data_IF_401849155376
#
_entry.id   IF_401849155376
#
_cell.length_a   1.000
_cell.length_b   1.000
_cell.length_c   1.000
_cell.angle_alpha   90.00
_cell.angle_beta   90.00
_cell.angle_gamma   90.00
#
_symmetry.space_group_name_H-M   'P 1'
#
loop_
_entity.id
_entity.type
_entity.pdbx_description
1 polymer ?
#
# COMPACT_ATOMS: atom_id res chain seq x y z
N UNK A 1 24.40 17.39 -10.89
CA UNK A 1 24.55 15.79 -10.61
C UNK A 1 23.96 15.16 -11.93
N UNK A 2 23.56 13.66 -12.43
CA UNK A 2 23.15 13.25 -12.98
C UNK A 2 22.19 12.01 -12.01
N UNK A 3 21.21 12.40 -12.06
CA UNK A 3 20.07 10.69 -11.55
C UNK A 3 20.31 9.78 -12.64
N UNK A 4 20.50 8.48 -12.55
CA UNK A 4 20.11 7.39 -13.24
C UNK A 4 19.27 6.47 -12.17
N UNK A 5 18.72 6.08 -13.05
CA UNK A 5 17.65 4.81 -12.94
C UNK A 5 18.26 3.41 -12.48
N UNK A 6 17.69 3.35 -11.62
CA UNK A 6 18.10 1.69 -11.22
C UNK A 6 17.28 0.62 -12.24
N UNK A 7 18.16 -0.83 -12.61
CA UNK A 7 17.28 -1.51 -12.86
C UNK A 7 16.61 -2.89 -12.08
N UNK A 8 16.49 -2.66 -10.73
CA UNK A 8 16.41 -3.61 -10.03
C UNK A 8 14.53 -3.66 -9.99
N UNK A 9 13.85 -4.74 -9.87
CA UNK A 9 12.64 -4.46 -9.65
C UNK A 9 12.04 -4.45 -8.68
N UNK A 10 10.74 -3.37 -8.26
CA UNK A 10 10.40 -3.59 -7.04
C UNK A 10 9.97 -4.98 -6.42
N UNK A 11 9.36 -5.21 -4.84
CA UNK A 11 9.39 -5.91 -3.87
C UNK A 11 8.01 -6.15 -4.12
N UNK A 12 6.86 -7.48 -4.45
CA UNK A 12 5.60 -7.55 -4.73
C UNK A 12 4.99 -7.61 -3.36
N UNK A 13 5.34 -7.75 -2.66
CA UNK A 13 4.99 -6.98 -0.92
C UNK A 13 5.06 -5.14 -1.05
N UNK A 14 5.73 -4.84 -0.83
CA UNK A 14 5.85 -3.19 -1.06
C UNK A 14 4.55 -2.61 -2.13
N UNK A 15 4.50 -3.04 -3.37
CA UNK A 15 3.34 -2.67 -3.97
C UNK A 15 2.07 -3.54 -3.95
N UNK A 16 2.12 -4.14 -3.25
CA UNK A 16 0.42 -4.23 -2.32
C UNK A 16 0.49 -3.74 -1.61
N UNK A 17 1.28 -3.69 -0.56
CA UNK A 17 1.07 -2.71 0.40
C UNK A 17 0.72 -0.84 0.52
N UNK A 18 1.07 -0.45 -0.37
CA UNK A 18 0.65 1.13 -1.02
C UNK A 18 -0.10 0.90 -1.79
N UNK A 19 -1.35 -0.14 -1.70
CA UNK A 19 -2.72 -0.04 -2.16
C UNK A 19 -3.53 1.03 -1.55
N UNK A 20 -3.47 1.22 -0.35
CA UNK A 20 -4.29 2.25 0.52
C UNK A 20 -4.07 3.98 0.24
N UNK A 21 -2.84 4.13 -1.19
CA UNK A 21 -2.74 5.18 -1.33
C UNK A 21 -4.02 5.25 -3.17
N UNK A 22 -4.43 4.55 -3.48
CA UNK A 22 -5.32 4.37 -4.39
C UNK A 22 -6.83 4.75 -3.96
N UNK A 23 -7.04 4.63 -2.64
CA UNK A 23 -8.53 4.65 -2.15
C UNK A 23 -8.41 6.56 -1.40
N UNK A 24 -7.06 6.38 -1.50
CA UNK A 24 -6.94 8.15 -0.85
C UNK A 24 -7.50 9.35 -1.85
N UNK A 25 -7.12 9.34 -2.83
CA UNK A 25 -7.91 9.67 -4.29
C UNK A 25 -9.43 9.94 -4.26
N UNK A 26 -9.96 8.82 -3.48
CA UNK A 26 -11.42 8.38 -3.64
C UNK A 26 -11.68 9.41 -2.57
N UNK A 27 -11.39 9.14 -1.16
CA UNK A 27 -11.52 10.04 -0.23
C UNK A 27 -11.30 11.47 -0.39
N UNK A 28 -10.14 11.99 -0.74
CA UNK A 28 -9.87 13.59 -0.68
C UNK A 28 -11.47 14.31 -1.72
N UNK A 29 -11.84 12.95 -2.53
CA UNK A 29 -13.39 13.84 -3.32
C UNK A 29 -14.23 14.12 -2.40
N UNK A 30 -14.64 12.85 -1.25
CA UNK A 30 -15.70 13.29 -0.36
C UNK A 30 -15.54 14.07 0.83
N UNK A 31 -14.39 14.76 0.82
CA UNK A 31 -14.39 15.25 2.02
C UNK A 31 -13.60 14.57 3.66
N UNK A 32 -13.43 12.83 3.29
CA UNK A 32 -13.10 12.15 4.07
C UNK A 32 -11.63 11.25 3.91
N UNK A 33 -10.93 11.19 5.47
CA UNK A 33 -10.28 10.21 5.56
C UNK A 33 -9.79 8.99 5.07
N UNK A 34 -8.38 8.85 4.60
CA UNK A 34 -8.58 7.61 3.59
C UNK A 34 -8.17 6.23 4.66
N UNK A 35 -9.38 5.99 5.58
CA UNK A 35 -8.99 4.73 6.65
C UNK A 35 -9.86 3.70 6.63
N UNK A 36 -9.35 2.97 6.27
CA UNK A 36 -10.69 1.38 6.02
C UNK A 36 -10.56 1.30 7.31
N UNK A 37 -12.06 0.52 7.80
CA UNK A 37 -12.92 0.28 8.72
C UNK A 37 -12.10 -1.28 8.90
N UNK A 38 -11.63 -2.26 8.26
CA UNK A 38 -11.67 -3.02 8.70
C UNK A 38 -10.79 -3.48 6.80
N UNK A 39 -9.44 -4.93 7.60
CA UNK A 39 -8.78 -5.44 6.07
C UNK A 39 -9.65 -6.97 6.82
N UNK A 40 -9.24 -7.70 5.67
CA UNK A 40 -10.11 -9.13 5.44
C UNK A 40 -9.26 -9.76 4.81
N UNK A 41 -8.92 -10.94 4.55
CA UNK A 41 -8.09 -11.77 3.54
C UNK A 41 -7.68 -12.67 4.62
N UNK A 42 -7.28 -14.09 4.07
CA UNK A 42 -6.67 -15.42 4.64
C UNK A 42 -5.60 -14.95 5.68
N UNK A 43 -5.66 -16.20 6.37
CA UNK A 43 -4.33 -15.91 7.71
C UNK A 43 -3.43 -16.10 6.84
N UNK A 44 -3.12 -16.46 5.94
CA UNK A 44 -1.44 -16.39 5.11
C UNK A 44 -0.77 -15.13 5.07
N UNK A 45 -1.84 -14.36 5.05
CA UNK A 45 -1.88 -12.76 4.94
C UNK A 45 -0.95 -12.28 6.18
N UNK A 46 -0.79 -12.86 7.13
CA UNK A 46 -0.01 -12.19 8.46
C UNK A 46 1.14 -11.56 8.34
N UNK A 47 1.94 -12.38 7.48
CA UNK A 47 3.64 -12.03 7.07
C UNK A 47 3.89 -11.57 5.92
N UNK A 48 2.38 -11.65 5.18
CA UNK A 48 2.64 -10.98 4.17
C UNK A 48 1.74 -9.31 3.67
N UNK A 49 0.79 -9.26 3.31
CA UNK A 49 -0.13 -8.16 2.87
C UNK A 49 -0.78 -7.46 4.03
N UNK A 50 -1.02 -7.59 5.51
CA UNK A 50 -1.32 -7.30 6.40
C UNK A 50 0.35 -6.33 7.10
N UNK A 51 0.92 -7.01 6.94
CA UNK A 51 2.73 -6.51 7.61
C UNK A 51 2.86 -5.52 6.56
N UNK A 52 2.85 -5.74 5.42
CA UNK A 52 3.49 -4.38 4.13
C UNK A 52 2.63 -3.39 4.38
N UNK A 53 1.01 -3.66 4.41
CA UNK A 53 0.17 -2.57 4.68
C UNK A 53 0.14 -1.77 5.70
N UNK A 54 0.71 -2.41 6.84
CA UNK A 54 0.94 -1.37 8.39
C UNK A 54 2.32 -0.62 7.92
N UNK A 55 3.29 -1.32 7.37
CA UNK A 55 4.50 -0.63 7.43
C UNK A 55 4.49 0.67 6.25
N UNK A 56 3.23 0.50 5.38
CA UNK A 56 3.61 1.55 4.22
C UNK A 56 2.56 2.65 4.56
N UNK A 57 1.49 2.49 5.28
CA UNK A 57 0.27 3.20 5.30
C UNK A 57 -0.02 4.22 6.86
#
# INVERSE_FOLDING_TARGET
IIYKRGIDTMDVWFDSGVSWTLIEGMFKRSGGEPIADLYFEGSDQHRGWFQSSLLTS
#
